data_IF_904266948561
#
_entry.id   IF_904266948561
#
_cell.length_a   1.000
_cell.length_b   1.000
_cell.length_c   1.000
_cell.angle_alpha   90.00
_cell.angle_beta   90.00
_cell.angle_gamma   90.00
#
_symmetry.space_group_name_H-M   'P 1'
#
loop_
_entity.id
_entity.type
_entity.pdbx_description
1 polymer ?
#
# COMPACT_ATOMS: atom_id res chain seq x y z
N UNK A 1 -15.33 10.95 -4.63
CA UNK A 1 -15.12 11.94 -5.70
C UNK A 1 -14.17 10.98 -6.80
N UNK A 2 -14.65 11.51 -7.92
CA UNK A 2 -13.46 10.79 -9.30
C UNK A 2 -12.53 10.73 -8.86
N UNK A 3 -11.88 9.87 -10.13
CA UNK A 3 -10.15 9.34 -9.93
C UNK A 3 -9.76 11.09 -11.03
N UNK A 4 -11.15 11.25 -11.88
CA UNK A 4 -10.62 12.88 -12.66
C UNK A 4 -10.40 13.64 -11.68
N UNK A 5 -11.35 14.28 -11.07
CA UNK A 5 -12.04 15.22 -9.75
C UNK A 5 -10.30 14.86 -8.49
N UNK A 6 -9.54 13.32 -8.52
CA UNK A 6 -8.18 13.77 -7.56
C UNK A 6 -7.62 14.10 -8.34
N UNK A 7 -6.98 13.41 -9.58
CA UNK A 7 -5.40 13.97 -10.45
C UNK A 7 -5.91 15.20 -10.58
N UNK A 8 -6.56 15.93 -11.32
CA UNK A 8 -7.03 17.61 -10.75
C UNK A 8 -6.44 18.26 -9.89
N UNK A 9 -6.90 17.99 -8.01
CA UNK A 9 -6.55 18.18 -7.28
C UNK A 9 -5.37 17.71 -6.59
N UNK A 10 -4.62 17.03 -6.94
CA UNK A 10 -3.54 16.55 -6.43
C UNK A 10 -2.06 17.65 -7.04
N UNK A 11 -2.81 17.22 -8.40
CA UNK A 11 -1.72 18.51 -9.41
C UNK A 11 -1.72 20.19 -8.88
N UNK A 12 -3.00 20.41 -8.93
CA UNK A 12 -2.90 21.79 -7.90
C UNK A 12 -2.55 21.93 -6.34
N UNK A 13 -2.33 20.83 -5.70
CA UNK A 13 -1.76 20.63 -4.71
C UNK A 13 -0.29 20.15 -4.47
N UNK A 14 0.01 19.59 -5.62
CA UNK A 14 1.80 19.48 -5.91
C UNK A 14 2.70 21.10 -6.24
N UNK A 15 1.63 21.44 -7.21
CA UNK A 15 2.35 22.91 -7.33
C UNK A 15 2.64 23.54 -6.42
N UNK A 16 1.12 23.69 -5.90
CA UNK A 16 0.74 25.13 -4.63
C UNK A 16 2.04 24.46 -3.28
N UNK A 17 2.95 23.12 -3.36
CA UNK A 17 3.39 22.71 -2.68
C UNK A 17 4.73 23.15 -3.08
N UNK A 18 5.28 22.87 -3.82
CA UNK A 18 6.19 23.48 -4.80
C UNK A 18 6.56 24.88 -4.87
N UNK A 19 5.39 25.44 -4.80
CA UNK A 19 5.69 27.19 -5.16
C UNK A 19 5.81 27.35 -3.27
N UNK A 20 5.47 26.70 -2.30
CA UNK A 20 5.49 27.18 -0.89
C UNK A 20 7.07 26.69 -0.68
N UNK A 21 7.62 26.01 -1.41
CA UNK A 21 9.23 24.89 -0.72
C UNK A 21 8.48 23.99 0.15
N UNK A 22 7.49 23.23 -0.28
CA UNK A 22 7.02 22.40 0.77
C UNK A 22 6.95 21.04 -0.23
N UNK A 23 7.22 19.92 0.59
CA UNK A 23 7.79 18.35 0.14
C UNK A 23 6.48 18.10 0.45
N UNK A 24 5.60 17.67 -0.89
CA UNK A 24 4.58 16.64 -1.14
C UNK A 24 4.76 15.23 -1.12
N UNK A 25 4.19 14.23 0.10
CA UNK A 25 4.19 13.29 0.00
C UNK A 25 3.31 12.35 -0.36
N UNK A 26 3.32 11.21 -1.17
CA UNK A 26 2.34 10.69 -1.27
C UNK A 26 2.95 9.03 -0.68
N UNK A 27 1.80 8.28 0.03
CA UNK A 27 2.25 6.45 0.49
C UNK A 27 1.14 5.96 0.05
N UNK A 28 -0.01 6.24 -0.65
CA UNK A 28 -0.88 5.06 -0.89
C UNK A 28 -0.42 4.21 -2.17
N UNK A 29 0.02 2.86 -2.18
CA UNK A 29 -0.04 2.56 -3.41
C UNK A 29 -1.25 2.21 -4.29
N UNK A 30 -1.35 2.22 -5.10
CA UNK A 30 -2.99 2.51 -6.21
C UNK A 30 -2.24 1.57 -7.73
N UNK A 31 -3.12 0.83 -8.67
CA UNK A 31 -3.20 0.50 -9.27
C UNK A 31 -2.71 1.42 -10.57
N UNK A 32 -1.69 1.59 -10.88
CA UNK A 32 -0.81 2.16 -12.24
C UNK A 32 -1.91 2.45 -13.40
N UNK A 33 -2.65 1.44 -13.54
CA UNK A 33 -3.59 1.19 -14.76
C UNK A 33 -5.00 2.17 -14.36
N UNK A 34 -4.78 2.52 -13.48
CA UNK A 34 -5.86 3.62 -12.59
C UNK A 34 -5.72 5.24 -12.33
N UNK A 35 -4.52 4.78 -11.75
CA UNK A 35 -3.88 5.96 -10.90
C UNK A 35 -2.46 5.77 -11.27
N UNK A 36 -1.53 6.41 -11.65
CA UNK A 36 -0.24 5.91 -11.56
C UNK A 36 0.36 7.63 -11.11
N UNK A 37 1.18 7.18 -9.69
CA UNK A 37 1.67 8.19 -8.84
C UNK A 37 3.19 8.81 -10.08
N UNK A 38 3.54 7.68 -10.30
CA UNK A 38 4.83 8.66 -11.22
C UNK A 38 4.65 9.24 -11.76
N UNK A 39 3.61 9.71 -12.93
CA UNK A 39 2.92 10.59 -13.65
C UNK A 39 2.77 11.79 -13.19
N UNK A 40 2.09 12.07 -12.11
CA UNK A 40 3.00 12.77 -10.91
C UNK A 40 4.09 13.44 -10.41
N UNK A 41 4.40 13.04 -10.25
CA UNK A 41 5.86 13.42 -9.72
C UNK A 41 5.48 12.83 -8.19
N UNK A 42 5.16 11.98 -7.93
CA UNK A 42 4.67 11.84 -6.72
C UNK A 42 5.52 9.92 -6.27
N UNK A 43 6.57 9.72 -6.99
CA UNK A 43 7.39 8.89 -7.17
C UNK A 43 6.86 7.53 -7.32
N UNK A 44 7.60 6.27 -7.12
CA UNK A 44 7.13 4.95 -7.03
C UNK A 44 6.28 4.49 -5.88
N UNK A 45 5.20 3.65 -5.84
CA UNK A 45 4.39 3.67 -4.39
C UNK A 45 3.74 2.66 -5.07
N UNK A 46 4.53 1.19 -4.70
CA UNK A 46 3.81 -0.38 -4.10
C UNK A 46 4.01 -0.78 -3.00
N UNK A 47 2.91 -1.43 -2.52
CA UNK A 47 2.59 -2.35 -1.53
C UNK A 47 4.20 -2.93 -1.07
N UNK A 48 4.26 -2.09 0.42
CA UNK A 48 5.88 -2.47 0.81
C UNK A 48 5.48 -3.59 2.25
N UNK A 49 4.09 -3.67 2.74
CA UNK A 49 3.84 -4.74 3.77
C UNK A 49 4.58 -6.15 3.35
N UNK A 50 5.28 -6.89 4.69
CA UNK A 50 5.79 -7.97 4.76
C UNK A 50 6.66 -8.08 3.91
N UNK A 51 7.64 -6.75 3.06
CA UNK A 51 8.36 -6.72 2.05
C UNK A 51 9.60 -5.93 2.48
N UNK A 52 9.31 -4.76 2.54
CA UNK A 52 10.51 -3.81 3.33
C UNK A 52 10.15 -3.33 4.35
N UNK A 53 8.49 -3.43 4.76
CA UNK A 53 8.67 -3.30 6.48
C UNK A 53 7.18 -4.81 7.15
N UNK A 54 7.11 -4.32 8.27
CA UNK A 54 6.47 -5.16 9.30
C UNK A 54 6.31 -3.84 10.22
N UNK A 55 5.08 -3.89 11.18
CA UNK A 55 4.81 -3.42 12.60
C UNK A 55 4.65 -3.99 13.25
N UNK A 56 5.13 -3.58 14.53
CA UNK A 56 5.01 -4.26 15.80
C UNK A 56 4.23 -3.33 16.66
N UNK A 57 3.26 -3.49 17.49
CA UNK A 57 2.25 -3.41 18.08
C UNK A 57 2.09 -3.26 19.50
N UNK A 58 1.86 -2.76 20.19
CA UNK A 58 2.31 -2.61 21.91
C UNK A 58 2.05 -3.58 22.93
N UNK A 59 1.37 -4.52 21.89
CA UNK A 59 0.71 -5.96 22.67
C UNK A 59 2.28 -7.20 22.38
N UNK A 60 3.34 -6.55 21.35
CA UNK A 60 4.21 -7.04 20.74
C UNK A 60 3.91 -8.30 19.87
N UNK A 61 2.70 -7.95 19.22
CA UNK A 61 1.72 -8.75 17.86
C UNK A 61 2.79 -7.96 16.54
N UNK A 62 3.14 -9.14 15.61
CA UNK A 62 3.52 -8.36 14.88
C UNK A 62 2.68 -8.49 13.35
N UNK A 63 2.66 -7.32 12.46
CA UNK A 63 1.63 -7.35 11.21
C UNK A 63 2.14 -7.03 10.22
N UNK A 64 1.88 -7.56 8.58
CA UNK A 64 2.73 -7.10 7.49
C UNK A 64 2.61 -5.77 7.65
N UNK A 65 1.58 -4.79 7.72
CA UNK A 65 1.99 -2.81 7.91
C UNK A 65 1.30 -2.72 9.01
N UNK A 66 1.53 -1.07 9.33
CA UNK A 66 1.04 -0.36 10.13
C UNK A 66 -0.70 -0.49 10.50
N UNK A 67 -1.57 -0.76 8.57
CA UNK A 67 -2.64 -0.86 8.59
C UNK A 67 -3.62 -2.19 8.66
N UNK A 68 -2.63 -3.05 8.68
CA UNK A 68 -2.96 -4.62 8.49
C UNK A 68 -2.87 -5.53 9.51
N UNK A 69 -4.53 -5.55 9.90
CA UNK A 69 -4.63 -5.70 11.42
C UNK A 69 -4.84 -7.52 11.78
N UNK A 70 -4.29 -8.13 11.12
CA UNK A 70 -4.20 -9.59 11.00
C UNK A 70 -2.68 -9.99 11.58
N UNK A 71 -2.52 -10.44 12.34
CA UNK A 71 -1.07 -10.98 13.55
C UNK A 71 -0.84 -12.01 12.91
N UNK A 72 0.86 -12.16 12.39
CA UNK A 72 1.60 -12.91 12.23
C UNK A 72 2.27 -13.71 12.94
N UNK A 73 2.10 -13.26 14.73
CA UNK A 73 2.74 -14.24 15.34
C UNK A 73 3.18 -12.80 16.57
N UNK A 74 3.74 -13.29 17.66
CA UNK A 74 4.34 -11.77 18.80
C UNK A 74 6.01 -11.97 18.71
N UNK A 75 6.77 -11.02 18.96
CA UNK A 75 8.13 -10.76 18.82
C UNK A 75 8.26 -11.42 20.05
N UNK A 76 8.06 -11.57 20.90
CA UNK A 76 8.52 -12.28 22.25
C UNK A 76 8.43 -13.41 21.90
N UNK A 77 7.42 -13.85 21.49
CA UNK A 77 7.03 -15.66 22.02
C UNK A 77 7.60 -16.09 20.64
N UNK A 78 7.11 -15.73 19.29
CA UNK A 78 7.64 -16.39 18.10
C UNK A 78 9.01 -16.38 17.60
N UNK A 79 9.52 -16.95 16.87
CA UNK A 79 10.90 -17.46 16.11
C UNK A 79 10.60 -16.41 15.01
N UNK A 80 11.74 -15.62 14.94
CA UNK A 80 11.75 -14.03 13.86
C UNK A 80 11.18 -15.05 12.28
N UNK A 81 11.86 -16.16 12.20
CA UNK A 81 11.22 -16.74 11.05
C UNK A 81 10.50 -17.64 10.62
N UNK A 82 9.55 -18.18 11.73
CA UNK A 82 8.68 -18.22 11.80
C UNK A 82 7.62 -17.34 11.30
N UNK A 83 7.61 -15.65 11.95
CA UNK A 83 6.79 -14.45 11.65
C UNK A 83 6.95 -14.39 9.99
N UNK A 84 8.44 -14.10 10.07
CA UNK A 84 8.43 -13.48 8.38
C UNK A 84 8.07 -14.51 6.93
N UNK A 85 8.21 -15.72 7.66
CA UNK A 85 7.35 -16.76 6.36
C UNK A 85 6.00 -16.72 6.97
N UNK A 86 5.41 -16.54 7.77
CA UNK A 86 3.77 -16.53 7.80
C UNK A 86 3.33 -16.46 6.51
N UNK A 87 2.17 -17.65 6.28
CA UNK A 87 1.81 -17.83 4.70
C UNK A 87 1.04 -16.55 4.07
N UNK A 88 0.39 -15.61 5.31
CA UNK A 88 0.34 -14.39 4.80
C UNK A 88 1.12 -13.45 3.95
N UNK A 89 2.33 -13.25 5.07
CA UNK A 89 3.12 -12.90 4.43
C UNK A 89 4.13 -12.87 3.20
N UNK A 90 3.46 -14.40 3.31
CA UNK A 90 4.40 -14.93 2.19
C UNK A 90 3.64 -14.77 0.71
N UNK A 91 1.91 -15.23 1.36
CA UNK A 91 1.48 -14.53 0.00
C UNK A 91 1.29 -12.89 -0.89
N UNK A 92 1.51 -12.14 0.13
CA UNK A 92 1.23 -10.61 0.35
C UNK A 92 3.19 -10.31 -0.61
N UNK A 93 3.76 -10.81 -0.46
CA UNK A 93 5.39 -10.59 -1.03
C UNK A 93 5.40 -11.10 -2.54
N UNK A 94 4.51 -12.35 -2.67
CA UNK A 94 4.02 -12.97 -4.05
C UNK A 94 3.24 -11.84 -4.63
N UNK A 95 2.37 -11.44 -4.15
CA UNK A 95 1.22 -10.76 -5.04
C UNK A 95 0.44 -11.26 -5.28
N UNK A 96 0.00 -12.72 -4.30
CA UNK A 96 -1.08 -13.33 -4.56
C UNK A 96 -2.25 -12.85 -4.51
N UNK A 97 -2.57 -11.46 -4.23
CA UNK A 97 -3.90 -11.14 -3.60
C UNK A 97 -4.26 -9.88 -5.27
N UNK A 98 -3.62 -9.89 -6.28
CA UNK A 98 -3.70 -9.21 -7.29
C UNK A 98 -4.87 -9.35 -7.94
N UNK A 99 -5.48 -8.76 -8.94
CA UNK A 99 -6.35 -9.14 -9.60
C UNK A 99 -6.17 -10.01 -11.34
N UNK A 100 -7.39 -10.81 -11.49
CA UNK A 100 -7.06 -11.60 -12.95
C UNK A 100 -6.06 -10.88 -13.72
N UNK A 101 -6.52 -9.66 -14.25
CA UNK A 101 -6.09 -8.53 -14.96
C UNK A 101 -4.36 -8.01 -14.96
N UNK A 102 -3.77 -8.16 -13.86
CA UNK A 102 -2.54 -7.69 -13.41
C UNK A 102 -1.74 -9.16 -13.51
N UNK A 103 -1.85 -10.38 -13.26
CA UNK A 103 -1.09 -11.28 -13.35
C UNK A 103 -0.01 -11.62 -14.48
N UNK A 104 -0.63 -11.06 -15.67
CA UNK A 104 0.26 -10.78 -17.12
C UNK A 104 0.42 -9.68 -17.33
N UNK A 105 0.53 -8.92 -16.37
CA UNK A 105 0.70 -6.99 -16.73
C UNK A 105 2.47 -7.20 -16.65
N UNK A 106 3.55 -6.04 -17.62
CA UNK A 106 4.39 -5.89 -17.43
C UNK A 106 5.33 -4.87 -16.22
N UNK A 107 3.81 -4.14 -15.76
CA UNK A 107 4.22 -3.15 -15.19
C UNK A 107 4.26 -3.78 -13.29
N UNK A 108 3.60 -4.89 -13.64
CA UNK A 108 3.46 -5.49 -11.98
C UNK A 108 4.26 -5.61 -10.75
N UNK A 109 5.44 -5.93 -11.76
CA UNK A 109 6.71 -5.23 -10.26
C UNK A 109 6.82 -4.34 -9.39
N UNK A 110 6.62 -3.24 -10.83
CA UNK A 110 6.78 -1.52 -10.35
C UNK A 110 5.44 -1.42 -9.64
N UNK A 111 4.26 -1.52 -9.67
CA UNK A 111 2.91 -1.13 -9.16
C UNK A 111 2.55 -1.53 -8.17
N UNK A 112 2.97 -3.17 -8.24
CA UNK A 112 2.95 -3.82 -6.94
C UNK A 112 1.20 -4.36 -7.15
N UNK A 113 -0.02 -4.14 -7.96
CA UNK A 113 -0.86 -3.87 -8.04
C UNK A 113 -2.24 -3.36 -6.92
N UNK A 114 -1.23 -2.36 -6.30
CA UNK A 114 -2.61 -1.62 -5.67
C UNK A 114 -2.14 -2.19 -4.04
N UNK A 115 -2.96 -1.37 -3.28
CA UNK A 115 -2.75 -1.98 -1.56
C UNK A 115 -3.86 -3.18 -1.68
N UNK A 116 -3.38 -4.32 -0.77
CA UNK A 116 -4.42 -5.44 -0.42
C UNK A 116 -5.52 -5.32 -0.17
N UNK A 117 -5.64 -4.16 0.92
CA UNK A 117 -6.55 -4.28 1.99
C UNK A 117 -7.96 -2.88 0.95
N UNK A 118 -7.11 -2.44 0.08
CA UNK A 118 -8.00 -1.57 -0.42
C UNK A 118 -9.00 -2.52 -1.61
N UNK A 119 -8.10 -3.31 -2.28
CA UNK A 119 -8.33 -4.04 -2.90
C UNK A 119 -9.95 -5.47 -2.61
N UNK A 120 -9.43 -5.81 -1.31
CA UNK A 120 -10.54 -6.76 -0.34
C UNK A 120 -11.55 -5.57 0.52
N UNK A 121 -11.35 -4.68 0.62
CA UNK A 121 -12.51 -3.79 0.68
C UNK A 121 -13.68 -3.45 -0.19
N UNK A 122 -14.75 -3.17 -0.64
CA UNK A 122 -15.45 -3.40 -1.28
C UNK A 122 -15.79 -1.53 -1.33
N UNK A 123 -15.87 -0.84 -0.15
CA UNK A 123 -15.70 0.47 0.25
C UNK A 123 -14.97 0.80 0.99
N UNK A 124 -14.62 2.49 1.30
CA UNK A 124 -14.27 3.50 2.05
C UNK A 124 -15.12 3.47 3.02
N UNK A 125 -15.80 2.99 3.96
CA UNK A 125 -16.38 3.77 4.87
C UNK A 125 -15.42 4.90 5.20
N UNK A 126 -15.41 5.93 5.06
CA UNK A 126 -14.96 7.23 5.91
C UNK A 126 -16.73 7.24 6.69
N UNK A 127 -15.99 6.93 8.16
CA UNK A 127 -16.93 6.98 9.32
C UNK A 127 -17.72 8.63 9.14
N UNK A 128 -19.01 8.34 8.39
CA UNK A 128 -20.29 9.40 8.54
C UNK A 128 -20.25 10.28 9.96
N UNK A 129 -18.97 10.77 10.02
CA UNK A 129 -19.86 12.00 11.43
C UNK A 129 -19.93 12.94 11.12
#
# INVERSE_FOLDING_TARGET
MSLETLNEILSKIHVKANHLGLKFLWYTPTQYCRFDPVKLGLGVKSCTAAIVNMCVGPDGAVYPCQSYFESLGYILKDEWQKIWNHPLAAKIRKREYVEPKCKECPELQVCGGGCPLELQKKNYICAET
#
